data_IF_730862426192
#
_entry.id   IF_730862426192
#
_cell.length_a   1.000
_cell.length_b   1.000
_cell.length_c   1.000
_cell.angle_alpha   90.00
_cell.angle_beta   90.00
_cell.angle_gamma   90.00
#
_symmetry.space_group_name_H-M   'P 1'
#
loop_
_entity.id
_entity.type
_entity.pdbx_description
1 polymer ?
#
# COMPACT_ATOMS: atom_id res chain seq x y z
N UNK A 1 17.32 -8.26 6.83
CA UNK A 1 15.90 -8.39 6.64
C UNK A 1 15.18 -7.59 5.93
N UNK A 2 15.30 -6.32 7.11
CA UNK A 2 14.83 -5.04 7.22
C UNK A 2 14.68 -3.94 5.46
N UNK A 3 15.85 -4.47 5.40
CA UNK A 3 16.18 -3.96 3.70
C UNK A 3 15.55 -4.38 2.82
N UNK A 4 15.02 -5.32 2.40
CA UNK A 4 14.66 -6.37 1.83
C UNK A 4 12.90 -6.18 1.84
N UNK A 5 12.34 -5.63 3.54
CA UNK A 5 11.00 -5.39 3.50
C UNK A 5 10.58 -3.80 3.02
N UNK A 6 11.58 -3.30 3.43
CA UNK A 6 11.66 -1.48 2.73
C UNK A 6 11.71 -1.41 1.56
N UNK A 7 12.32 -2.37 0.53
CA UNK A 7 12.84 -1.97 -0.97
C UNK A 7 11.27 -2.69 -1.17
N UNK A 8 10.59 -3.96 -0.32
CA UNK A 8 9.07 -4.07 -1.09
C UNK A 8 7.65 -2.89 -0.97
N UNK A 9 8.27 -2.18 0.49
CA UNK A 9 7.56 -1.37 0.37
C UNK A 9 7.57 -0.22 -0.43
N UNK A 10 8.55 -0.05 -0.53
CA UNK A 10 9.12 1.19 -1.86
C UNK A 10 8.50 0.70 -2.97
N UNK A 11 8.58 0.06 -3.37
CA UNK A 11 8.20 -0.98 -5.03
C UNK A 11 6.68 -1.08 -4.97
N UNK A 12 6.13 -1.28 -3.61
CA UNK A 12 4.41 -1.74 -3.64
C UNK A 12 3.98 0.02 -3.87
N UNK A 13 4.43 1.22 -2.82
CA UNK A 13 3.84 2.22 -2.99
C UNK A 13 4.44 3.21 -4.53
N UNK A 14 5.08 2.90 -5.01
CA UNK A 14 5.70 3.26 -6.15
C UNK A 14 4.65 2.65 -7.33
N UNK A 15 4.13 1.30 -7.39
CA UNK A 15 3.17 0.69 -8.18
C UNK A 15 1.68 0.83 -7.62
N UNK A 16 1.35 1.38 -6.24
CA UNK A 16 -0.30 2.10 -5.94
C UNK A 16 0.03 3.53 -7.17
N UNK A 17 1.13 4.30 -6.95
CA UNK A 17 0.92 5.63 -7.28
C UNK A 17 0.69 5.44 -9.04
N UNK A 18 1.43 4.58 -9.45
CA UNK A 18 1.29 4.11 -11.36
C UNK A 18 -0.05 3.88 -11.25
N UNK A 19 -0.50 3.00 -10.62
CA UNK A 19 -2.11 2.35 -10.79
C UNK A 19 -3.14 3.59 -10.54
N UNK A 20 -2.77 4.20 -9.82
CA UNK A 20 -3.70 5.84 -9.45
C UNK A 20 -3.65 6.80 -10.24
N UNK A 21 -2.41 6.55 -11.27
CA UNK A 21 -2.68 7.92 -12.53
C UNK A 21 -3.24 6.97 -13.33
N UNK A 22 -2.76 5.92 -14.05
CA UNK A 22 -3.84 4.98 -14.80
C UNK A 22 -4.99 5.03 -14.97
N UNK A 23 -5.45 4.68 -13.69
CA UNK A 23 -6.97 4.71 -13.46
C UNK A 23 -7.84 6.52 -13.04
N UNK A 24 -6.67 7.08 -13.18
CA UNK A 24 -7.62 8.60 -13.07
C UNK A 24 -7.47 8.98 -14.87
N UNK A 25 -6.22 8.52 -15.34
CA UNK A 25 -6.51 9.37 -16.50
C UNK A 25 -7.68 8.42 -17.73
N UNK A 26 -7.91 6.82 -17.42
CA UNK A 26 -8.37 6.07 -18.29
C UNK A 26 -9.95 6.79 -17.52
N UNK A 27 -10.29 7.02 -16.28
CA UNK A 27 -11.58 7.56 -16.00
C UNK A 27 -12.05 9.14 -16.96
N UNK A 28 -11.28 9.93 -16.68
CA UNK A 28 -10.87 11.47 -17.51
C UNK A 28 -11.05 11.18 -18.85
N UNK A 29 -10.33 10.39 -19.28
CA UNK A 29 -10.27 10.27 -20.74
C UNK A 29 -11.76 9.66 -21.00
N UNK A 30 -11.85 8.46 -19.84
CA UNK A 30 -13.50 8.10 -20.33
C UNK A 30 -14.78 9.13 -20.35
N UNK A 31 -14.71 10.32 -19.33
CA UNK A 31 -16.10 10.87 -18.72
C UNK A 31 -16.02 11.86 -20.05
N UNK A 32 -14.96 12.41 -20.82
CA UNK A 32 -14.46 13.62 -21.89
C UNK A 32 -14.77 13.54 -22.91
N UNK A 33 -14.59 11.78 -23.45
CA UNK A 33 -15.15 11.13 -24.53
C UNK A 33 -16.21 10.85 -24.81
N UNK A 34 -17.03 10.44 -22.87
CA UNK A 34 -18.69 10.15 -23.57
C UNK A 34 -19.00 11.86 -23.42
N UNK A 35 -18.55 12.70 -23.00
CA UNK A 35 -19.29 14.36 -23.20
C UNK A 35 -18.96 14.67 -24.23
N UNK A 36 -17.95 14.46 -25.18
CA UNK A 36 -18.09 14.72 -26.80
C UNK A 36 -18.85 13.72 -27.53
N UNK A 37 -18.98 12.83 -27.35
CA UNK A 37 -20.15 11.81 -28.09
C UNK A 37 -21.59 12.67 -28.03
N UNK A 38 -22.09 12.62 -26.64
CA UNK A 38 -23.23 13.25 -26.40
C UNK A 38 -23.21 14.41 -26.38
N UNK A 39 -22.40 15.35 -27.31
CA UNK A 39 -22.50 16.57 -27.48
C UNK A 39 -22.67 17.48 -26.02
N UNK A 40 -21.87 17.37 -24.79
CA UNK A 40 -22.48 17.82 -23.55
C UNK A 40 -24.19 17.55 -23.32
N UNK A 41 -24.71 16.33 -23.37
CA UNK A 41 -25.98 16.11 -22.83
C UNK A 41 -27.21 16.89 -23.63
N UNK A 42 -26.65 17.43 -24.77
CA UNK A 42 -27.46 17.93 -26.07
C UNK A 42 -28.77 16.78 -26.53
N UNK A 43 -28.03 15.46 -26.26
CA UNK A 43 -29.37 14.52 -26.53
C UNK A 43 -29.60 13.51 -25.55
N UNK A 44 -30.67 13.31 -25.59
CA UNK A 44 -31.42 12.31 -24.48
C UNK A 44 -31.16 11.16 -24.06
N UNK A 45 -30.20 10.36 -24.48
CA UNK A 45 -29.80 9.20 -24.39
C UNK A 45 -28.10 9.09 -23.96
N UNK A 46 -28.03 8.19 -22.63
CA UNK A 46 -27.31 8.13 -21.79
C UNK A 46 -25.94 7.76 -22.69
N UNK A 47 -24.79 7.96 -22.46
CA UNK A 47 -23.63 7.38 -23.12
C UNK A 47 -23.20 5.77 -23.65
N UNK A 48 -24.38 4.71 -22.71
CA UNK A 48 -24.38 3.86 -23.00
C UNK A 48 -25.12 3.42 -24.44
N UNK A 49 -26.15 4.31 -24.83
CA UNK A 49 -27.29 4.15 -25.64
C UNK A 49 -26.85 4.66 -27.22
N UNK A 50 -25.57 5.23 -27.09
CA UNK A 50 -25.04 6.21 -28.61
C UNK A 50 -24.12 4.73 -28.78
N UNK A 51 -23.47 4.16 -28.13
CA UNK A 51 -22.89 2.78 -28.71
C UNK A 51 -23.68 2.00 -30.20
N UNK A 52 -24.71 2.17 -29.91
CA UNK A 52 -25.75 0.94 -30.81
C UNK A 52 -25.71 2.04 -32.41
N UNK A 53 -25.31 3.51 -32.26
CA UNK A 53 -25.21 4.56 -33.39
C UNK A 53 -23.97 3.36 -34.41
N UNK A 54 -24.54 2.63 -35.31
CA UNK A 54 -23.95 1.94 -36.18
C UNK A 54 -22.68 3.40 -37.21
N UNK A 55 -22.14 3.20 -36.95
CA UNK A 55 -21.17 4.01 -37.49
C UNK A 55 -20.69 2.61 -38.82
N UNK A 56 -21.83 2.99 -39.95
CA UNK A 56 -21.46 2.59 -41.02
C UNK A 56 -19.79 2.24 -41.56
N UNK A 57 -19.48 0.63 -40.94
CA UNK A 57 -18.11 0.19 -41.00
C UNK A 57 -18.18 -1.28 -40.49
N UNK A 58 -19.26 -2.05 -40.87
CA UNK A 58 -19.21 -3.62 -40.69
C UNK A 58 -17.92 -4.23 -39.48
N UNK A 59 -18.38 -3.47 -38.22
CA UNK A 59 -17.09 -3.95 -36.96
C UNK A 59 -18.23 -3.69 -35.83
N UNK A 60 -19.12 -5.00 -35.39
CA UNK A 60 -19.60 -5.09 -34.07
C UNK A 60 -18.85 -4.15 -32.99
N UNK A 61 -19.20 -2.61 -32.77
CA UNK A 61 -18.98 -1.94 -31.51
C UNK A 61 -19.19 -2.36 -30.43
N UNK A 62 -20.19 -3.05 -30.23
CA UNK A 62 -21.33 -2.87 -29.00
C UNK A 62 -20.06 -3.35 -27.64
N UNK A 63 -18.73 -4.15 -27.46
CA UNK A 63 -17.85 -4.85 -26.77
C UNK A 63 -16.95 -3.66 -26.06
N UNK A 64 -17.20 -2.57 -27.02
CA UNK A 64 -15.62 -1.32 -26.64
C UNK A 64 -16.68 -0.43 -25.37
N UNK A 65 -17.50 0.06 -24.74
CA UNK A 65 -17.99 0.28 -23.86
C UNK A 65 -17.92 -0.67 -22.38
N UNK A 66 -18.60 -2.05 -22.58
CA UNK A 66 -17.74 -2.93 -21.61
C UNK A 66 -16.85 -3.04 -21.13
N UNK A 67 -15.56 -3.38 -22.52
CA UNK A 67 -14.38 -3.47 -21.98
C UNK A 67 -14.10 -2.74 -21.04
N UNK A 68 -13.93 -1.34 -21.84
CA UNK A 68 -13.43 0.25 -20.98
C UNK A 68 -14.01 0.38 -19.22
N UNK A 69 -15.61 -0.04 -19.57
CA UNK A 69 -16.01 -0.20 -18.06
C UNK A 69 -15.26 -1.25 -16.97
N UNK A 70 -14.91 -2.35 -17.75
CA UNK A 70 -14.74 -3.27 -17.12
C UNK A 70 -12.92 -3.37 -16.85
N UNK A 71 -12.48 -2.26 -17.45
CA UNK A 71 -11.27 -2.00 -17.29
C UNK A 71 -10.80 -1.04 -16.38
N UNK A 72 -11.85 0.27 -16.11
CA UNK A 72 -11.94 0.63 -15.43
C UNK A 72 -12.33 0.73 -13.51
N UNK A 73 -13.18 -0.41 -13.82
CA UNK A 73 -13.65 -1.36 -12.62
C UNK A 73 -11.86 -2.21 -11.83
N UNK A 74 -11.89 -2.71 -13.33
CA UNK A 74 -10.47 -3.44 -12.53
C UNK A 74 -9.66 -3.00 -12.09
N UNK A 75 -9.31 -1.44 -12.94
CA UNK A 75 -8.04 -0.74 -11.96
C UNK A 75 -8.07 -0.02 -11.09
N UNK A 76 -9.43 0.28 -10.93
CA UNK A 76 -9.94 0.67 -9.18
C UNK A 76 -9.49 -0.43 -8.30
N UNK A 77 -9.97 -1.61 -8.96
CA UNK A 77 -10.08 -2.71 -7.76
C UNK A 77 -8.76 -2.80 -7.50
N UNK A 78 -7.78 -3.22 -8.82
CA UNK A 78 -6.13 -3.02 -9.00
C UNK A 78 -5.34 -2.49 -7.89
N UNK A 79 -5.62 -1.30 -7.82
CA UNK A 79 -5.39 -0.18 -6.76
C UNK A 79 -5.57 -0.40 -5.33
N UNK A 80 -6.73 -0.47 -5.29
CA UNK A 80 -7.71 -0.87 -3.64
C UNK A 80 -6.68 -1.93 -3.19
N UNK A 81 -6.37 -3.34 -3.92
CA UNK A 81 -5.44 -4.17 -3.40
C UNK A 81 -4.35 -4.59 -3.32
N UNK A 82 -3.76 -3.20 -4.04
CA UNK A 82 -2.29 -2.84 -4.04
C UNK A 82 -1.81 -1.84 -2.76
N UNK A 83 -3.13 -1.05 -2.11
CA UNK A 83 -3.08 -0.13 -1.46
C UNK A 83 -2.95 -1.05 0.15
N UNK A 84 -3.91 -2.02 -0.42
CA UNK A 84 -4.30 -3.10 0.98
C UNK A 84 -2.60 -3.83 1.30
N UNK A 85 -2.36 -4.86 0.31
CA UNK A 85 -0.44 -4.94 0.27
C UNK A 85 0.08 -4.33 1.14
N UNK A 86 0.27 -2.67 0.45
CA UNK A 86 0.94 -1.61 1.08
C UNK A 86 1.18 -1.81 2.22
N UNK A 87 -0.09 -1.07 2.74
CA UNK A 87 -0.61 -1.43 4.13
C UNK A 87 0.11 -2.30 5.12
N UNK A 88 -0.23 -3.50 4.86
CA UNK A 88 0.17 -4.83 5.46
C UNK A 88 1.53 -4.85 5.35
N UNK A 89 2.40 -4.70 4.40
CA UNK A 89 3.60 -4.63 4.58
C UNK A 89 4.21 -3.78 5.20
N UNK A 90 3.55 -2.32 5.55
CA UNK A 90 3.91 -1.08 6.72
C UNK A 90 3.84 -1.64 8.08
N UNK A 91 2.45 -2.14 8.02
CA UNK A 91 2.50 -2.81 9.36
C UNK A 91 3.60 -3.78 9.89
N UNK A 92 3.79 -4.84 9.15
CA UNK A 92 5.11 -6.21 9.03
C UNK A 92 6.50 -5.17 9.47
N UNK A 93 6.88 -4.58 8.36
CA UNK A 93 7.83 -3.30 8.91
C UNK A 93 8.03 -2.85 9.78
N UNK A 94 6.40 -2.15 10.31
CA UNK A 94 6.32 -1.65 11.43
C UNK A 94 6.74 -2.36 12.89
N UNK A 95 5.99 -3.10 12.88
CA UNK A 95 6.02 -4.57 13.96
C UNK A 95 7.15 -4.98 14.24
N UNK A 96 8.17 -5.21 12.87
CA UNK A 96 9.40 -5.90 12.96
C UNK A 96 10.03 -4.90 13.82
N UNK A 97 10.44 -4.08 13.67
CA UNK A 97 11.26 -1.87 14.26
C UNK A 97 11.21 -2.48 16.01
N UNK A 98 9.17 -2.38 16.25
CA UNK A 98 9.42 -2.57 17.08
C UNK A 98 9.48 -3.57 18.11
N UNK A 99 9.75 -4.95 17.50
CA UNK A 99 10.16 -5.41 18.42
C UNK A 99 11.73 -5.48 18.65
N UNK A 100 12.27 -5.22 17.67
CA UNK A 100 13.75 -5.28 17.59
C UNK A 100 14.33 -3.92 18.59
N UNK A 101 13.45 -2.69 18.72
CA UNK A 101 13.66 -2.03 19.67
C UNK A 101 13.28 -2.45 21.28
N UNK A 102 12.12 -3.20 21.67
CA UNK A 102 11.96 -4.13 22.99
C UNK A 102 13.17 -4.35 22.83
N UNK A 103 13.84 -5.57 22.21
CA UNK A 103 14.50 -6.70 22.14
C UNK A 103 15.91 -5.94 23.22
N UNK A 104 16.58 -5.00 22.51
CA UNK A 104 17.51 -4.22 22.41
C UNK A 104 17.27 -3.55 23.88
N UNK A 105 16.17 -3.01 24.23
CA UNK A 105 15.73 -2.37 25.76
C UNK A 105 16.23 -3.40 26.89
N UNK A 106 15.29 -5.04 26.85
CA UNK A 106 15.35 -6.18 27.47
C UNK A 106 17.12 -6.06 27.30
N UNK A 107 17.59 -6.24 26.65
CA UNK A 107 19.61 -7.19 26.98
C UNK A 107 19.96 -6.17 27.15
N UNK A 108 19.42 -4.68 27.06
CA UNK A 108 20.31 -3.53 28.23
C UNK A 108 20.17 -3.68 29.34
N UNK A 109 18.59 -3.86 29.65
CA UNK A 109 17.92 -3.74 31.00
C UNK A 109 18.90 -5.25 31.75
N UNK A 110 18.96 -6.34 31.19
CA UNK A 110 19.68 -7.44 31.54
C UNK A 110 21.43 -7.43 31.35
N UNK A 111 21.96 -6.11 31.01
CA UNK A 111 23.62 -6.34 30.94
C UNK A 111 23.69 -5.13 32.14
N UNK A 112 22.67 -4.35 32.12
CA UNK A 112 22.51 -3.13 33.77
C UNK A 112 22.33 -4.15 35.42
N UNK A 113 21.84 -4.94 34.89
CA UNK A 113 21.12 -6.21 36.07
C UNK A 113 22.53 -6.88 36.50
N UNK A 114 23.32 -7.35 35.92
CA UNK A 114 24.43 -8.46 35.89
C UNK A 114 25.66 -7.79 36.00
N UNK A 115 25.78 -6.57 35.37
CA UNK A 115 26.82 -5.54 36.01
C UNK A 115 27.01 -4.85 37.52
N UNK A 116 25.38 -4.81 38.00
CA UNK A 116 25.27 -4.55 39.25
C UNK A 116 25.88 -5.51 40.04
N UNK A 117 27.32 -5.63 41.10
CA UNK A 117 27.76 -6.45 41.98
C UNK A 117 26.12 -6.59 42.64
N UNK A 118 26.10 -7.73 43.21
CA UNK A 118 25.00 -8.24 44.33
C UNK A 118 25.45 -7.38 45.55
N UNK A 119 24.77 -7.38 46.65
CA UNK A 119 25.50 -6.69 47.72
C UNK A 119 25.64 -8.04 48.64
N UNK A 120 26.13 -9.20 48.21
CA UNK A 120 26.86 -10.33 49.18
C UNK A 120 28.03 -10.65 49.17
N UNK A 121 28.74 -9.50 48.18
CA UNK A 121 30.48 -9.20 47.91
C UNK A 121 30.89 -8.23 48.57
N UNK A 122 29.97 -7.33 49.11
CA UNK A 122 30.37 -6.33 50.26
C UNK A 122 30.41 -6.47 51.47
N UNK A 123 29.52 -7.94 52.00
CA UNK A 123 29.52 -8.25 52.76
C UNK A 123 30.64 -9.05 53.89
N UNK A 124 31.26 -9.44 52.66
CA UNK A 124 32.36 -10.14 52.70
C UNK A 124 33.58 -10.00 52.56
N UNK A 125 34.24 -8.63 51.92
CA UNK A 125 34.92 -7.84 52.39
C UNK A 125 35.19 -7.27 53.74
N UNK A 126 34.37 -6.77 54.53
CA UNK A 126 33.92 -6.29 55.68
C UNK A 126 34.37 -7.35 56.90
N UNK A 127 34.03 -8.66 56.62
CA UNK A 127 34.34 -9.14 57.62
C UNK A 127 35.49 -10.05 57.36
N UNK A 128 36.31 -9.32 56.51
CA UNK A 128 37.97 -9.92 56.22
C UNK A 128 39.19 -8.47 56.52
N UNK A 129 38.22 -7.96 56.78
CA UNK A 129 38.87 -6.38 57.35
C UNK A 129 39.22 -6.09 58.65
N UNK A 130 38.32 -6.99 59.56
CA UNK A 130 38.36 -7.19 60.87
C UNK A 130 39.14 -8.22 61.30
N UNK A 131 40.35 -7.56 60.78
CA UNK A 131 41.48 -9.10 61.68
C UNK A 131 42.56 -7.66 62.40
#
# INVERSE_FOLDING_TARGET
SFFYAFLNLLVSAFVVFLVFIASTIVSVGFTMWCDTITEKGTVPHSCEEMQDVDLELDADNSAFYHQFAIAQFGLWASWLAWLAITTLAFLKVYHNYRQEDLLDSLVHEKELLLARPGPRASFQGEKSAVI
#
